data_IF_207142600188
#
_entry.id   IF_207142600188
#
_cell.length_a   1.000
_cell.length_b   1.000
_cell.length_c   1.000
_cell.angle_alpha   90.00
_cell.angle_beta   90.00
_cell.angle_gamma   90.00
#
_symmetry.space_group_name_H-M   'P 1'
#
loop_
_entity.id
_entity.type
_entity.pdbx_description
1 polymer ?
#
# COMPACT_ATOMS: atom_id res chain seq x y z
N UNK A 1 -2.91 -6.34 -2.06
CA UNK A 1 -2.47 -5.87 -0.70
C UNK A 1 -3.98 -6.02 -0.16
N UNK A 2 -4.60 -6.20 0.96
CA UNK A 2 -5.19 -5.92 2.13
C UNK A 2 -5.07 -4.93 2.58
N UNK A 3 -6.08 -3.74 2.90
CA UNK A 3 -6.39 -2.69 3.73
C UNK A 3 -7.62 -2.53 4.42
N UNK A 4 -8.08 -1.80 5.12
CA UNK A 4 -8.90 -1.38 5.64
C UNK A 4 -9.70 0.09 4.71
N UNK A 5 -11.42 -0.31 4.01
CA UNK A 5 -11.82 0.24 3.12
C UNK A 5 -11.48 1.59 2.99
N UNK A 6 -11.52 2.79 3.97
CA UNK A 6 -11.14 4.11 4.03
C UNK A 6 -9.28 4.39 3.67
N UNK A 7 -8.64 3.37 3.50
CA UNK A 7 -7.60 3.99 2.91
C UNK A 7 -7.26 2.82 1.55
N UNK A 8 -8.09 2.12 1.25
CA UNK A 8 -8.02 1.32 -0.06
C UNK A 8 -9.01 2.78 -0.99
N UNK A 9 -9.69 3.35 -0.49
CA UNK A 9 -10.31 4.80 -0.61
C UNK A 9 -9.34 5.90 -1.04
N UNK A 10 -9.07 6.56 0.21
CA UNK A 10 -7.42 7.33 -0.03
C UNK A 10 -6.62 7.07 -0.88
N UNK A 11 -6.09 5.49 -1.24
CA UNK A 11 -5.05 5.59 -2.42
C UNK A 11 -5.67 5.86 -3.62
N UNK A 12 -7.29 5.49 -4.14
CA UNK A 12 -7.79 5.53 -5.19
C UNK A 12 -7.72 7.05 -5.57
N UNK A 13 -7.75 7.93 -4.49
CA UNK A 13 -8.86 8.83 -4.66
C UNK A 13 -7.39 10.36 -5.06
N UNK A 14 -5.85 9.28 -4.39
CA UNK A 14 -4.73 10.11 -4.13
C UNK A 14 -4.72 10.21 -2.72
N UNK A 15 -5.28 10.79 -2.25
CA UNK A 15 -4.97 11.74 -0.77
C UNK A 15 -4.00 10.64 -0.12
N UNK A 16 -3.60 9.66 -0.47
CA UNK A 16 -3.00 8.45 0.56
C UNK A 16 -1.88 7.97 -0.29
N UNK A 17 -0.54 8.73 -0.70
CA UNK A 17 0.32 8.03 -1.71
C UNK A 17 1.70 6.83 -0.74
N UNK A 18 1.44 6.89 0.31
CA UNK A 18 2.34 6.00 1.08
C UNK A 18 1.73 5.04 1.85
N UNK A 19 1.83 3.55 1.93
CA UNK A 19 1.54 2.62 2.37
C UNK A 19 2.81 2.48 3.47
N UNK A 20 2.69 1.86 4.54
CA UNK A 20 3.59 1.34 5.66
C UNK A 20 3.56 -0.52 5.87
N UNK A 21 4.21 -1.20 6.04
CA UNK A 21 4.48 -2.37 6.12
C UNK A 21 5.52 -3.19 6.51
N UNK A 22 5.12 -3.84 7.67
CA UNK A 22 6.41 -4.28 8.68
C UNK A 22 7.30 -5.12 8.16
N UNK A 23 6.70 -5.84 7.21
CA UNK A 23 7.35 -6.83 6.36
C UNK A 23 7.40 -6.03 5.07
N UNK A 24 9.12 -5.82 4.78
CA UNK A 24 9.46 -5.58 2.79
C UNK A 24 8.59 -6.04 2.34
N UNK A 25 8.15 -5.40 1.25
CA UNK A 25 7.41 -5.55 -0.15
C UNK A 25 8.43 -5.81 -1.37
N UNK A 26 8.14 -7.09 -1.17
CA UNK A 26 9.27 -7.79 -2.16
C UNK A 26 9.06 -7.79 -4.18
N UNK A 27 8.57 -6.57 -4.31
CA UNK A 27 8.18 -6.54 -5.80
C UNK A 27 9.18 -4.99 -6.52
N UNK A 28 9.29 -5.40 -7.70
CA UNK A 28 10.22 -3.87 -8.21
C UNK A 28 9.34 -2.82 -8.44
N UNK A 29 9.70 -1.29 -8.18
CA UNK A 29 9.17 -0.29 -8.72
C UNK A 29 7.95 -0.40 -10.07
N UNK A 30 6.81 -0.14 -10.32
CA UNK A 30 6.09 -0.20 -11.60
C UNK A 30 5.51 -1.69 -11.55
N UNK A 31 5.30 -2.14 -10.53
CA UNK A 31 4.38 -3.44 -10.22
C UNK A 31 3.26 -2.46 -9.59
N UNK A 32 2.09 -3.11 -10.63
CA UNK A 32 0.59 -3.39 -10.50
C UNK A 32 0.19 -3.88 -8.87
N UNK A 33 -0.53 -2.87 -7.92
CA UNK A 33 -0.67 -3.52 -6.62
C UNK A 33 -2.31 -4.01 -6.72
N UNK A 34 -2.69 -5.16 -6.37
CA UNK A 34 -4.19 -5.00 -6.97
C UNK A 34 -5.10 -5.01 -5.09
N UNK A 35 -5.78 -3.84 -5.19
CA UNK A 35 -5.86 -3.17 -4.02
C UNK A 35 -7.53 -4.14 -3.42
N UNK A 36 -7.34 -4.67 -2.38
CA UNK A 36 -8.05 -5.78 -1.75
C UNK A 36 -9.31 -4.70 -0.54
N UNK A 37 -10.16 -4.00 -0.52
CA UNK A 37 -10.82 -3.70 0.64
C UNK A 37 -11.58 -4.77 1.68
N UNK A 38 -11.20 -4.73 2.64
CA UNK A 38 -11.63 -5.50 4.31
C UNK A 38 -13.38 -5.49 4.34
N UNK A 39 -13.51 -6.13 4.93
CA UNK A 39 -14.96 -5.75 5.44
C UNK A 39 -14.84 -4.06 6.23
N UNK A 40 -15.82 -3.77 5.86
CA UNK A 40 -17.41 -4.22 5.00
C UNK A 40 -17.55 -4.20 3.38
N UNK A 41 -16.44 -3.88 3.01
CA UNK A 41 -16.22 -3.81 1.81
C UNK A 41 -16.05 -5.23 0.65
N UNK A 42 -14.93 -6.14 1.56
CA UNK A 42 -14.62 -7.13 0.85
C UNK A 42 -14.26 -7.84 -0.30
N UNK A 43 -13.70 -6.73 -0.98
CA UNK A 43 -13.86 -6.44 -2.68
C UNK A 43 -12.47 -6.70 -3.05
N UNK A 44 -12.10 -6.97 -3.93
CA UNK A 44 -10.61 -6.22 -4.88
C UNK A 44 -12.00 -4.98 -5.53
N UNK A 45 -10.91 -3.52 -5.34
CA UNK A 45 -11.51 -2.13 -5.14
C UNK A 45 -10.65 -1.51 -6.53
N UNK A 46 -9.30 -1.71 -6.87
CA UNK A 46 -8.57 -0.94 -7.84
C UNK A 46 -7.55 -1.81 -7.87
N UNK A 47 -6.43 -0.82 -8.70
CA UNK A 47 -5.67 -1.03 -8.74
C UNK A 47 -4.33 0.19 -8.51
N UNK A 48 -2.91 0.18 -7.96
CA UNK A 48 -2.14 0.73 -7.98
C UNK A 48 -0.93 0.61 -8.20
N UNK A 49 0.10 1.40 -8.90
CA UNK A 49 0.84 1.18 -9.08
C UNK A 49 2.08 1.23 -7.89
N UNK A 50 2.98 0.55 -7.80
CA UNK A 50 4.36 0.82 -6.76
C UNK A 50 5.11 1.76 -7.80
N UNK A 51 6.01 2.49 -6.68
CA UNK A 51 6.72 3.98 -7.20
C UNK A 51 7.76 3.73 -6.86
N UNK A 52 7.76 3.37 -5.48
CA UNK A 52 9.26 2.77 -4.69
C UNK A 52 9.00 2.34 -3.15
N UNK A 53 9.85 1.75 -2.70
CA UNK A 53 10.37 1.13 -1.31
C UNK A 53 11.20 1.79 -0.84
N UNK A 54 11.24 2.66 0.42
CA UNK A 54 11.93 2.81 1.10
C UNK A 54 11.98 2.31 2.72
N UNK A 55 12.80 1.78 2.98
CA UNK A 55 12.82 0.90 4.42
C UNK A 55 13.08 1.58 5.64
N UNK A 56 12.68 1.96 6.67
CA UNK A 56 13.18 3.26 7.42
C UNK A 56 13.33 2.16 8.98
N UNK A 57 14.21 2.86 9.91
CA UNK A 57 13.97 1.79 11.47
C UNK A 57 13.09 2.61 11.95
N UNK A 58 11.74 2.07 12.44
CA UNK A 58 10.62 2.56 13.50
C UNK A 58 11.53 2.62 15.10
N UNK A 59 12.50 3.66 15.34
CA UNK A 59 13.68 3.27 16.67
C UNK A 59 14.01 2.47 16.84
N UNK A 60 13.90 0.98 16.16
CA UNK A 60 14.18 -0.40 16.55
C UNK A 60 13.19 -1.75 15.88
N UNK A 61 12.60 -1.36 15.04
CA UNK A 61 12.42 -2.33 13.85
C UNK A 61 11.45 -2.33 12.89
N UNK A 62 12.92 -2.32 11.20
CA UNK A 62 12.29 -3.18 10.23
C UNK A 62 11.29 -2.38 9.55
N UNK A 63 10.14 -1.73 9.47
CA UNK A 63 9.14 -0.72 8.87
C UNK A 63 9.15 -0.34 7.77
N UNK A 64 8.83 -0.88 6.48
CA UNK A 64 8.93 -1.01 5.31
C UNK A 64 7.59 -0.07 4.78
N UNK A 65 8.29 1.67 4.04
CA UNK A 65 7.70 1.97 3.26
C UNK A 65 7.12 2.11 1.88
N UNK A 66 6.11 1.96 1.83
CA UNK A 66 6.05 1.63 0.34
C UNK A 66 4.87 2.51 -0.56
N UNK A 67 5.75 3.83 -1.50
CA UNK A 67 5.23 4.76 -2.25
C UNK A 67 4.26 4.51 -3.44
N UNK A 68 3.12 4.60 -3.28
CA UNK A 68 2.07 4.18 -4.19
C UNK A 68 1.39 5.29 -4.85
N UNK A 69 1.10 5.09 -6.39
CA UNK A 69 0.13 6.18 -7.02
C UNK A 69 -1.23 5.01 -7.43
N UNK A 70 -2.32 5.72 -7.59
CA UNK A 70 -3.81 5.14 -8.12
C UNK A 70 -3.37 4.65 -9.67
#
# INVERSE_FOLDING_TARGET
MSLRPRFAEAILDGTKTIELRRTRVSAPPGTKLVLYASAPTMAVVGIATLIGIEIASPGKSGDATAAVSA
#
